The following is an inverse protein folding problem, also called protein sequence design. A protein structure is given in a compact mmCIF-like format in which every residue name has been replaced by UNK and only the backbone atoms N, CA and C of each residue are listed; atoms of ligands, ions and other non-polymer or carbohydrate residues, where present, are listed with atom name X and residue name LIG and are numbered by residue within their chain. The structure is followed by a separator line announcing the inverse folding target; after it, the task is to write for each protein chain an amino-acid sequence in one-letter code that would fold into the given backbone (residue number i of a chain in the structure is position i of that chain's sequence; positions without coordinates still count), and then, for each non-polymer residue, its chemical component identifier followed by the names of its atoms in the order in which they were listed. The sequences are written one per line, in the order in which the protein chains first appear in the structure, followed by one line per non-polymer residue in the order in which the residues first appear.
data_IF_652903379499
#
_entry.id   IF_652903379499
#
_cell.length_a   1.000
_cell.length_b   1.000
_cell.length_c   1.000
_cell.angle_alpha   90.00
_cell.angle_beta   90.00
_cell.angle_gamma   90.00
#
_symmetry.space_group_name_H-M   'P 1'
#
loop_
_entity.id
_entity.type
_entity.pdbx_description
1 polymer ?
#
# COMPACT_ATOMS: atom_id res chain seq x y z
N UNK A 1 -26.22 13.26 -19.77
CA UNK A 1 -26.66 13.48 -18.41
C UNK A 1 -27.22 12.01 -17.92
N UNK A 2 -26.81 11.08 -18.36
CA UNK A 2 -27.68 9.88 -17.49
C UNK A 2 -26.52 8.78 -17.57
N UNK A 3 -25.41 8.77 -17.99
CA UNK A 3 -24.59 8.18 -18.51
C UNK A 3 -23.31 8.24 -17.24
N UNK A 4 -23.09 9.29 -16.57
CA UNK A 4 -22.11 9.64 -15.19
C UNK A 4 -22.58 9.62 -13.64
N UNK A 5 -24.13 8.58 -13.71
CA UNK A 5 -24.37 8.92 -12.48
C UNK A 5 -24.53 7.09 -12.35
N UNK A 6 -24.24 6.14 -13.47
CA UNK A 6 -23.95 4.67 -12.94
C UNK A 6 -22.47 4.47 -12.40
N UNK A 7 -21.83 5.06 -12.47
CA UNK A 7 -20.06 4.82 -12.43
C UNK A 7 -19.68 5.07 -10.91
N UNK A 8 -20.24 6.29 -10.66
CA UNK A 8 -20.28 6.48 -9.56
C UNK A 8 -21.46 5.68 -7.85
N UNK A 9 -22.42 4.77 -8.58
CA UNK A 9 -22.71 4.05 -7.84
C UNK A 9 -22.46 2.36 -7.95
N UNK A 10 -21.33 1.76 -8.76
CA UNK A 10 -20.96 0.83 -8.40
C UNK A 10 -19.31 0.43 -7.78
N UNK A 11 -18.82 1.45 -6.99
CA UNK A 11 -17.91 1.62 -6.16
C UNK A 11 -18.11 1.97 -4.84
N UNK A 12 -19.47 2.30 -4.56
CA UNK A 12 -20.00 2.54 -3.33
C UNK A 12 -21.22 0.92 -2.66
N UNK A 13 -21.00 0.07 -3.82
CA UNK A 13 -22.18 -1.10 -3.10
C UNK A 13 -21.01 -2.38 -3.24
N UNK A 14 -20.04 -2.67 -2.69
CA UNK A 14 -19.69 -4.09 -2.30
C UNK A 14 -19.80 -4.46 -0.80
N UNK A 15 -21.36 -4.00 -0.80
CA UNK A 15 -21.71 -4.97 0.05
C UNK A 15 -21.53 -6.62 0.59
N UNK A 16 -20.17 -5.57 1.87
CA UNK A 16 -19.60 -7.09 2.73
C UNK A 16 -20.92 -7.75 3.63
N UNK A 17 -21.36 -8.16 2.82
CA UNK A 17 -22.30 -9.01 3.40
C UNK A 17 -21.45 -10.47 3.72
N UNK A 18 -21.52 -10.59 5.20
CA UNK A 18 -20.67 -11.96 6.11
C UNK A 18 -20.16 -13.01 5.14
N UNK A 19 -18.96 -13.43 4.77
CA UNK A 19 -18.21 -14.52 4.22
C UNK A 19 -18.50 -15.36 5.52
N UNK A 20 -18.49 -16.80 5.05
CA UNK A 20 -18.34 -17.77 5.86
C UNK A 20 -17.10 -18.07 6.90
N UNK A 21 -17.28 -18.04 8.34
CA UNK A 21 -16.22 -18.18 8.89
C UNK A 21 -15.55 -19.55 8.23
N UNK A 22 -14.38 -19.10 8.48
CA UNK A 22 -12.96 -20.52 8.52
C UNK A 22 -13.13 -20.87 6.47
N UNK A 23 -12.77 -19.78 5.59
CA UNK A 23 -12.61 -19.56 4.22
C UNK A 23 -11.22 -19.35 4.53
N UNK A 24 -10.13 -19.80 4.07
CA UNK A 24 -8.52 -19.77 3.31
C UNK A 24 -8.72 -18.16 3.22
N UNK A 25 -8.07 -17.23 3.41
CA UNK A 25 -7.67 -15.90 2.78
C UNK A 25 -7.07 -15.79 1.40
N UNK A 26 -7.71 -15.67 0.57
CA UNK A 26 -7.23 -15.72 -0.58
C UNK A 26 -6.16 -14.53 -1.18
N UNK A 27 -5.92 -13.47 -0.54
CA UNK A 27 -5.09 -12.75 -0.63
C UNK A 27 -4.34 -11.81 0.60
N UNK A 28 -4.40 -12.64 1.60
CA UNK A 28 -3.41 -12.87 2.73
C UNK A 28 -2.85 -13.94 2.82
N UNK A 29 -1.31 -13.81 2.51
CA UNK A 29 -0.64 -15.11 2.93
C UNK A 29 -0.55 -15.62 4.37
N UNK A 30 -0.41 -16.91 4.45
CA UNK A 30 -0.21 -17.41 6.23
C UNK A 30 1.28 -16.68 6.53
N UNK A 31 1.56 -16.07 5.77
CA UNK A 31 3.07 -16.08 6.45
C UNK A 31 3.40 -14.48 6.12
N UNK A 32 2.41 -13.76 5.60
CA UNK A 32 2.52 -12.10 5.75
C UNK A 32 2.42 -11.69 6.78
N UNK A 33 3.02 -10.50 7.70
CA UNK A 33 3.03 -10.45 8.97
C UNK A 33 1.73 -9.64 9.38
N UNK A 34 0.61 -10.04 8.54
CA UNK A 34 -0.82 -9.46 9.21
C UNK A 34 -1.94 -10.35 9.32
N UNK A 35 -1.03 -11.62 8.03
CA UNK A 35 -1.49 -12.97 9.12
C UNK A 35 -2.37 -12.93 9.86
N UNK A 36 -2.03 -13.07 11.35
CA UNK A 36 -2.81 -13.98 12.20
C UNK A 36 -3.40 -12.78 13.00
N UNK A 37 -3.75 -11.39 12.69
CA UNK A 37 -3.67 -10.02 12.92
C UNK A 37 -5.71 -10.08 12.07
N UNK A 38 -5.06 -10.52 10.70
CA UNK A 38 -6.61 -10.08 10.11
C UNK A 38 -7.31 -11.13 10.09
N UNK A 39 -7.05 -12.64 10.44
CA UNK A 39 -7.57 -14.87 10.54
C UNK A 39 -8.70 -14.11 11.46
N UNK A 40 -7.77 -13.32 12.19
CA UNK A 40 -8.46 -13.23 14.05
C UNK A 40 -9.42 -12.42 13.90
N UNK A 41 -9.05 -11.15 13.24
CA UNK A 41 -10.21 -9.79 13.10
C UNK A 41 -11.39 -10.51 12.16
N UNK A 42 -11.12 -11.33 11.23
CA UNK A 42 -12.16 -12.03 10.46
C UNK A 42 -13.13 -12.86 10.93
N UNK A 43 -12.26 -14.11 11.69
CA UNK A 43 -13.09 -14.87 12.11
C UNK A 43 -13.82 -14.56 13.34
N UNK A 44 -13.45 -13.51 13.61
CA UNK A 44 -14.55 -13.01 14.64
C UNK A 44 -15.30 -11.75 14.33
N UNK A 45 -15.44 -11.85 13.31
CA UNK A 45 -16.27 -10.79 12.55
C UNK A 45 -16.24 -9.35 12.45
N UNK A 46 -15.22 -8.95 12.70
CA UNK A 46 -14.67 -7.66 13.40
C UNK A 46 -14.77 -6.83 11.90
N UNK A 47 -13.96 -7.63 10.62
CA UNK A 47 -13.24 -7.12 9.69
C UNK A 47 -14.37 -8.09 8.86
N UNK A 48 -14.42 -7.86 7.74
CA UNK A 48 -15.29 -8.67 6.58
C UNK A 48 -14.30 -8.75 5.27
N UNK A 49 -14.67 -9.96 4.74
CA UNK A 49 -14.19 -10.28 3.65
C UNK A 49 -14.95 -9.94 1.85
N UNK A 50 -14.14 -9.62 1.06
CA UNK A 50 -15.21 -10.28 -0.08
C UNK A 50 -16.10 -11.71 -0.24
N UNK A 51 -16.89 -11.74 -0.99
CA UNK A 51 -17.82 -12.88 -1.43
C UNK A 51 -16.67 -14.02 -1.87
N UNK A 52 -15.76 -13.65 -2.50
CA UNK A 52 -14.67 -14.33 -3.24
C UNK A 52 -13.72 -14.98 -2.12
N UNK A 53 -13.87 -14.43 -0.57
CA UNK A 53 -12.66 -14.86 0.51
C UNK A 53 -11.29 -13.51 0.16
N UNK A 54 -11.95 -12.56 -0.64
CA UNK A 54 -10.26 -11.38 -0.49
C UNK A 54 -11.09 -10.66 0.64
N UNK A 55 -9.58 -10.35 1.56
CA UNK A 55 -9.27 -9.40 2.49
C UNK A 55 -8.78 -8.22 2.20
N UNK A 56 -8.65 -8.01 0.48
CA UNK A 56 -8.06 -6.95 0.13
C UNK A 56 -7.42 -5.83 0.94
N UNK A 57 -6.19 -6.46 2.09
CA UNK A 57 -5.49 -5.80 3.53
C UNK A 57 -4.74 -4.57 2.56
N UNK A 58 -3.95 -4.82 1.34
CA UNK A 58 -3.22 -3.20 0.91
C UNK A 58 -4.56 -2.53 0.58
N UNK A 59 -5.20 -2.50 -0.05
CA UNK A 59 -6.36 -1.66 0.17
C UNK A 59 -6.54 -0.55 1.26
N UNK A 60 -6.67 1.19 0.98
CA UNK A 60 -6.96 1.82 1.97
C UNK A 60 -8.34 1.66 2.56
N UNK A 61 -8.16 1.67 4.04
CA UNK A 61 -9.40 1.56 4.73
C UNK A 61 -10.31 3.07 4.32
N UNK A 62 -11.58 3.17 4.38
CA UNK A 62 -12.61 4.23 4.34
C UNK A 62 -13.24 4.87 6.02
N UNK A 63 -13.60 5.90 6.20
CA UNK A 63 -13.63 6.60 7.82
C UNK A 63 -15.24 5.46 7.92
N UNK A 64 -16.20 5.20 6.95
CA UNK A 64 -17.39 4.37 7.13
C UNK A 64 -17.01 2.65 8.32
N UNK A 65 -15.88 2.28 7.39
CA UNK A 65 -15.59 0.95 7.18
C UNK A 65 -14.79 0.58 8.43
N UNK A 66 -13.79 2.00 8.79
CA UNK A 66 -12.72 1.51 9.97
C UNK A 66 -14.08 2.00 11.41
N UNK A 67 -14.68 2.80 11.69
CA UNK A 67 -15.79 3.32 12.63
C UNK A 67 -17.01 1.79 12.54
N UNK A 68 -17.17 1.03 11.44
CA UNK A 68 -18.12 -0.50 11.73
C UNK A 68 -17.05 -1.56 12.01
N UNK A 69 -16.00 -1.32 12.06
CA UNK A 69 -14.79 -2.30 12.56
C UNK A 69 -14.76 -1.83 13.96
N UNK A 70 -14.65 -0.92 14.61
CA UNK A 70 -14.61 -0.54 15.77
C UNK A 70 -15.94 -1.22 16.57
N UNK A 71 -16.93 -0.74 16.05
CA UNK A 71 -18.38 -1.12 16.48
C UNK A 71 -18.35 -2.52 16.63
N UNK A 72 -18.19 -3.32 15.45
CA UNK A 72 -18.02 -4.58 15.72
C UNK A 72 -17.06 -5.47 16.72
N UNK A 73 -16.16 -4.97 16.77
CA UNK A 73 -14.95 -5.18 18.00
C UNK A 73 -15.28 -4.76 19.43
N UNK A 74 -16.26 -4.11 19.48
CA UNK A 74 -16.73 -3.63 20.84
C UNK A 74 -18.18 -4.86 21.21
N UNK A 75 -18.63 -5.42 20.35
CA UNK A 75 -19.75 -6.45 20.34
C UNK A 75 -20.67 -5.76 20.15
N UNK A 76 -21.14 -4.56 18.76
CA UNK A 76 -22.41 -4.54 18.34
C UNK A 76 -23.22 -3.69 19.07
N UNK A 77 -22.63 -2.96 20.34
CA UNK A 77 -23.43 -2.22 21.33
C UNK A 77 -24.24 -1.18 20.59
N UNK A 78 -25.92 -1.52 21.01
CA UNK A 78 -26.95 -0.83 20.75
C UNK A 78 -26.42 1.04 20.53
N UNK A 79 -26.65 1.68 19.57
CA UNK A 79 -26.31 3.71 19.60
C UNK A 79 -27.87 4.15 19.75
N UNK A 80 -27.29 6.09 19.55
CA UNK A 80 -28.55 6.40 19.82
C UNK A 80 -28.85 6.74 18.40
N UNK A 81 -28.47 8.35 18.09
CA UNK A 81 -28.64 8.94 16.71
C UNK A 81 -27.28 9.22 16.05
N UNK A 82 -27.72 9.69 14.79
CA UNK A 82 -26.51 10.12 13.84
C UNK A 82 -26.81 11.57 13.53
N UNK A 83 -26.24 12.39 13.65
CA UNK A 83 -26.15 13.81 13.39
C UNK A 83 -25.75 14.44 12.25
N UNK A 84 -24.89 13.50 11.90
CA UNK A 84 -24.41 13.52 9.91
C UNK A 84 -25.41 14.25 8.94
N UNK A 85 -24.92 15.11 8.52
CA UNK A 85 -25.84 15.40 7.28
C UNK A 85 -25.75 14.83 5.86
N UNK A 86 -24.54 14.06 5.62
CA UNK A 86 -23.82 13.16 4.80
C UNK A 86 -24.59 11.38 4.67
N UNK A 87 -24.94 11.03 6.34
CA UNK A 87 -25.13 9.13 6.94
C UNK A 87 -26.74 9.57 6.73
N UNK A 88 -27.28 8.35 6.39
CA UNK A 88 -28.80 7.90 5.99
C UNK A 88 -28.87 6.71 6.68
N UNK A 89 -29.99 6.42 7.23
CA UNK A 89 -30.33 5.09 7.87
C UNK A 89 -30.03 3.84 7.26
N UNK A 90 -30.03 3.86 6.02
CA UNK A 90 -29.71 2.46 4.86
C UNK A 90 -28.00 2.37 4.85
N UNK A 91 -27.60 3.37 5.02
CA UNK A 91 -26.20 3.01 5.03
C UNK A 91 -25.64 2.02 5.95
N UNK A 92 -24.44 1.04 5.65
CA UNK A 92 -24.16 -0.20 6.52
C UNK A 92 -23.35 0.20 7.62
N UNK A 93 -22.80 1.38 7.71
CA UNK A 93 -21.81 2.43 8.65
C UNK A 93 -22.96 3.04 9.99
N UNK A 94 -24.36 2.78 9.87
CA UNK A 94 -25.27 3.66 10.12
C UNK A 94 -25.35 3.39 11.32
N UNK A 95 -25.28 2.23 12.43
CA UNK A 95 -25.65 1.64 13.76
C UNK A 95 -24.33 2.21 14.66
N UNK A 96 -23.30 1.70 13.21
CA UNK A 96 -21.76 1.87 13.95
C UNK A 96 -21.54 3.35 14.52
N UNK A 97 -22.12 4.16 13.65
CA UNK A 97 -21.87 5.86 13.65
C UNK A 97 -22.97 6.13 14.92
N UNK A 98 -23.49 6.01 15.09
CA UNK A 98 -24.67 5.80 15.75
C UNK A 98 -24.48 5.95 17.38
N UNK A 99 -23.47 4.51 17.53
CA UNK A 99 -22.91 4.77 18.61
C UNK A 99 -21.60 5.80 18.86
N UNK A 100 -20.89 5.47 18.31
CA UNK A 100 -19.59 6.26 17.61
C UNK A 100 -19.65 7.75 18.34
N UNK A 101 -20.66 8.61 17.55
CA UNK A 101 -21.09 9.49 18.04
C UNK A 101 -21.55 9.75 19.56
N UNK A 102 -22.24 8.52 19.91
CA UNK A 102 -22.88 8.58 21.61
C UNK A 102 -21.64 8.27 22.16
N UNK A 103 -20.77 8.10 21.90
CA UNK A 103 -19.46 7.66 22.52
C UNK A 103 -18.52 8.84 22.78
N UNK A 104 -18.94 10.00 22.07
CA UNK A 104 -17.74 10.72 21.40
C UNK A 104 -16.52 10.38 20.35
N UNK A 105 -17.10 9.53 19.76
CA UNK A 105 -15.49 9.08 19.27
C UNK A 105 -15.26 10.32 17.85
N UNK A 106 -16.30 10.40 17.24
CA UNK A 106 -15.93 11.29 15.61
C UNK A 106 -16.25 12.68 16.37
N UNK A 107 -15.63 12.97 17.76
CA UNK A 107 -16.09 14.49 17.96
C UNK A 107 -14.99 15.32 17.84
N UNK A 108 -15.54 16.74 17.31
CA UNK A 108 -13.96 17.73 16.67
C UNK A 108 -12.91 17.27 15.60
N UNK A 109 -13.13 15.82 15.01
CA UNK A 109 -12.50 15.21 14.30
C UNK A 109 -13.24 15.89 12.80
N UNK A 110 -13.97 15.63 12.74
CA UNK A 110 -15.03 16.11 11.29
C UNK A 110 -16.53 16.98 11.45
N UNK A 111 -16.84 18.00 10.85
CA UNK A 111 -17.50 18.86 10.83
C UNK A 111 -18.90 18.28 11.13
N UNK A 112 -20.15 19.49 10.08
CA UNK A 112 -21.40 18.52 10.13
C UNK A 112 -21.29 17.26 8.83
N UNK A 113 -20.76 17.06 8.16
CA UNK A 113 -20.24 15.91 7.24
C UNK A 113 -19.38 14.85 7.78
N UNK A 114 -19.74 13.77 8.04
CA UNK A 114 -18.53 12.74 8.39
C UNK A 114 -17.95 12.23 7.30
N UNK A 115 -18.20 12.40 5.93
CA UNK A 115 -17.82 11.45 4.90
C UNK A 115 -17.10 10.01 4.67
N UNK A 116 -17.99 8.90 5.41
CA UNK A 116 -17.88 7.62 5.07
C UNK A 116 -17.18 7.17 4.32
N UNK A 117 -17.32 7.50 2.70
CA UNK A 117 -16.40 6.92 2.25
C UNK A 117 -15.20 7.62 1.90
N UNK A 118 -14.88 8.63 2.53
CA UNK A 118 -13.78 9.21 2.88
C UNK A 118 -12.50 8.35 2.95
N UNK A 119 -10.83 8.09 2.70
CA UNK A 119 -10.14 7.69 3.24
C UNK A 119 -9.63 7.82 4.44
N UNK A 120 -9.26 7.14 5.43
CA UNK A 120 -9.12 7.12 6.53
C UNK A 120 -7.14 7.79 6.80
N UNK A 121 -6.83 8.76 7.38
CA UNK A 121 -5.27 9.05 8.01
C UNK A 121 -4.91 8.37 8.96
N UNK A 122 -3.47 8.45 9.15
CA UNK A 122 -2.94 7.85 10.48
C UNK A 122 -3.63 8.26 11.58
N UNK A 123 -3.76 9.46 11.47
CA UNK A 123 -3.46 10.71 13.30
C UNK A 123 -5.45 10.42 13.32
N UNK A 124 -6.03 10.22 12.63
CA UNK A 124 -7.89 10.14 12.67
C UNK A 124 -8.18 8.44 13.18
N UNK A 125 -6.93 7.15 12.00
CA UNK A 125 -7.33 6.59 12.83
C UNK A 125 -6.90 6.41 14.26
N UNK A 126 -6.10 6.79 14.88
CA UNK A 126 -5.62 7.00 16.60
C UNK A 126 -6.28 7.48 17.12
N UNK A 127 -7.17 8.73 16.91
CA UNK A 127 -8.00 9.53 17.37
C UNK A 127 -9.13 8.76 17.72
N UNK A 128 -9.92 8.00 16.65
CA UNK A 128 -10.96 7.19 16.75
C UNK A 128 -10.88 6.24 17.85
N UNK A 129 -9.79 5.12 17.36
CA UNK A 129 -9.63 4.30 18.44
C UNK A 129 -8.99 4.37 19.51
N UNK A 130 -8.48 5.61 19.78
CA UNK A 130 -8.22 6.01 21.29
C UNK A 130 -9.27 6.40 21.92
N UNK A 131 -10.58 7.08 21.24
CA UNK A 131 -11.66 7.22 21.97
C UNK A 131 -12.41 6.51 22.21
N UNK A 132 -12.27 5.06 21.30
CA UNK A 132 -13.19 4.21 21.38
C UNK A 132 -12.73 2.89 22.58
N UNK A 133 -11.16 3.23 23.15
CA UNK A 133 -10.80 2.79 24.13
C UNK A 133 -11.65 2.21 25.10
N UNK A 134 -12.61 2.91 25.88
CA UNK A 134 -13.19 2.90 27.22
C UNK A 134 -14.43 1.56 26.80
N UNK A 135 -14.56 1.73 25.64
CA UNK A 135 -15.77 0.46 25.10
C UNK A 135 -14.96 -0.94 25.07
N UNK A 136 -13.97 -0.83 25.23
CA UNK A 136 -13.05 -1.63 25.57
C UNK A 136 -12.77 -2.16 26.97
N UNK A 137 -12.95 -1.17 27.67
CA UNK A 137 -12.40 -1.68 28.97
C UNK A 137 -11.13 -0.63 29.39
N UNK A 138 -10.52 -0.08 28.78
CA UNK A 138 -9.20 0.39 28.50
C UNK A 138 -9.78 1.38 28.24
N UNK A 139 -8.69 2.04 29.97
CA UNK A 139 -8.47 4.03 30.39
C UNK A 139 -7.57 4.68 29.08
N UNK A 140 -7.84 5.55 28.61
CA UNK A 140 -7.06 6.71 27.95
C UNK A 140 -5.84 7.38 28.58
N UNK A 141 -5.04 7.22 28.38
CA UNK A 141 -3.92 8.30 28.44
C UNK A 141 -3.31 9.50 27.83
N UNK A 142 -3.67 10.67 28.75
CA UNK A 142 -3.01 11.78 27.68
C UNK A 142 -1.76 11.90 28.35
N UNK A 143 -1.25 12.98 28.41
CA UNK A 143 0.91 13.57 27.81
C UNK A 143 1.25 12.39 27.51
N UNK A 144 0.88 11.54 26.82
CA UNK A 144 2.06 10.31 26.33
C UNK A 144 3.03 10.73 25.55
N UNK A 145 2.82 12.21 24.37
CA UNK A 145 3.55 12.81 23.36
C UNK A 145 5.48 13.20 23.16
N UNK A 146 5.60 12.74 25.17
CA UNK A 146 7.14 12.71 24.87
C UNK A 146 7.98 11.48 24.22
N UNK A 147 6.79 10.29 24.32
CA UNK A 147 7.71 9.16 23.14
C UNK A 147 7.69 9.23 21.92
N UNK A 148 6.98 10.25 20.77
CA UNK A 148 7.41 10.47 19.57
C UNK A 148 8.41 11.17 19.34
N UNK A 149 9.02 11.43 20.40
CA UNK A 149 10.36 12.76 19.77
C UNK A 149 11.19 11.79 18.69
N UNK A 150 11.43 10.99 18.60
CA UNK A 150 12.13 10.00 18.02
C UNK A 150 11.57 10.28 16.22
N UNK A 151 10.05 10.51 16.24
CA UNK A 151 9.98 11.27 14.88
C UNK A 151 10.29 12.88 14.39
N UNK A 152 10.82 12.68 13.07
CA UNK A 152 11.10 13.88 12.54
C UNK A 152 9.53 14.72 12.40
N UNK A 153 8.85 14.46 12.20
CA UNK A 153 7.49 14.95 11.62
C UNK A 153 6.49 15.02 12.73
N UNK A 154 6.46 14.94 14.13
CA UNK A 154 5.84 15.06 15.12
C UNK A 154 4.90 16.25 15.17
N UNK A 155 5.55 17.21 14.85
CA UNK A 155 4.80 18.74 14.60
C UNK A 155 3.86 18.84 13.60
N UNK A 156 4.02 17.65 12.99
CA UNK A 156 2.57 17.74 11.66
C UNK A 156 1.52 16.93 12.27
N UNK A 157 1.49 16.06 13.65
CA UNK A 157 0.40 15.91 14.21
C UNK A 157 -0.27 16.26 15.09
N UNK A 158 -2.11 16.62 13.99
CA UNK A 158 -2.66 17.56 15.03
C UNK A 158 -3.06 17.61 16.15
N UNK A 159 -2.92 18.90 17.27
CA UNK A 159 -3.20 18.35 18.26
C UNK A 159 -4.18 18.09 18.86
N UNK A 160 -5.04 18.02 17.81
CA UNK A 160 -6.46 17.12 18.60
C UNK A 160 -6.19 15.48 18.72
N UNK A 161 -4.79 15.00 18.06
CA UNK A 161 -4.64 13.77 17.68
C UNK A 161 -3.55 13.75 18.72
N UNK A 162 -2.69 14.39 18.84
CA UNK A 162 -1.54 14.14 19.51
C UNK A 162 -1.14 13.00 20.93
N UNK A 163 -2.32 13.12 21.73
CA UNK A 163 -2.77 12.34 23.24
C UNK A 163 -2.93 10.74 22.44
N UNK A 164 -3.81 10.50 21.37
CA UNK A 164 -3.71 9.36 21.09
C UNK A 164 -2.77 8.83 20.54
N UNK A 165 -1.80 9.44 19.40
CA UNK A 165 -0.79 9.30 18.78
C UNK A 165 0.06 8.53 19.60
N UNK A 166 0.60 9.33 20.76
CA UNK A 166 1.24 9.04 21.86
C UNK A 166 0.80 7.91 22.74
N UNK A 167 -0.25 7.51 22.91
CA UNK A 167 -0.80 6.81 24.13
C UNK A 167 -0.53 5.48 23.37
N UNK A 168 -1.18 5.71 22.06
CA UNK A 168 -1.15 4.37 21.80
C UNK A 168 0.26 3.75 20.83
N UNK A 169 0.92 4.43 20.75
CA UNK A 169 2.63 4.11 20.30
C UNK A 169 3.19 3.80 21.47
N UNK A 170 2.94 4.14 22.91
CA UNK A 170 3.04 3.83 23.85
C UNK A 170 3.14 2.49 24.54
N UNK A 171 1.96 2.09 23.85
CA UNK A 171 1.30 1.29 24.02
C UNK A 171 1.62 -0.31 23.04
N UNK A 172 2.62 0.18 21.94
CA UNK A 172 2.54 -0.80 21.08
C UNK A 172 1.65 -1.06 19.99
N UNK A 173 0.74 -0.38 19.78
CA UNK A 173 -0.65 -0.57 18.97
C UNK A 173 -0.35 -0.26 17.67
N UNK A 174 0.30 1.20 17.43
CA UNK A 174 1.40 1.53 16.26
C UNK A 174 2.11 1.65 16.75
N UNK A 175 2.87 1.95 15.49
CA UNK A 175 4.23 2.33 15.30
C UNK A 175 4.42 2.99 14.21
N UNK A 176 5.53 3.89 14.18
CA UNK A 176 5.83 4.95 12.71
C UNK A 176 5.87 3.75 12.09
N UNK A 177 5.92 5.05 10.58
CA UNK A 177 6.33 4.17 9.17
C UNK A 177 7.62 3.70 8.46
N UNK A 178 8.66 4.32 8.90
CA UNK A 178 9.82 4.60 9.47
C UNK A 178 10.09 4.47 10.84
N UNK A 179 11.65 4.18 11.19
CA UNK A 179 12.44 4.55 12.48
C UNK A 179 12.09 5.94 12.86
N UNK A 180 11.71 6.76 12.29
CA UNK A 180 12.17 8.76 11.83
C UNK A 180 11.00 9.55 11.18
N UNK A 181 9.40 8.44 10.84
CA UNK A 181 8.71 9.25 10.62
C UNK A 181 7.32 8.38 11.09
N UNK A 182 6.49 9.09 11.75
CA UNK A 182 4.71 8.90 11.71
C UNK A 182 4.00 8.74 10.67
N UNK A 183 4.13 9.71 9.45
CA UNK A 183 3.19 10.04 8.69
C UNK A 183 1.57 10.59 9.09
N UNK A 184 1.78 11.42 9.99
CA UNK A 184 -0.16 11.26 10.21
C UNK A 184 -0.82 11.74 9.43
N UNK A 185 -0.59 12.52 8.11
CA UNK A 185 -1.70 12.44 6.87
C UNK A 185 -1.71 11.29 6.23
N UNK A 186 -1.08 10.07 6.59
CA UNK A 186 -0.63 8.95 5.56
C UNK A 186 -1.63 8.39 5.81
N UNK A 187 -1.83 7.19 4.23
CA UNK A 187 -2.98 6.69 4.71
C UNK A 187 -3.06 5.32 5.49
N UNK A 188 -4.30 4.87 6.32
CA UNK A 188 -4.16 3.42 6.41
C UNK A 188 -4.80 2.68 5.91
N UNK A 189 -3.89 1.31 5.80
CA UNK A 189 -4.15 -0.04 4.87
C UNK A 189 -5.37 -0.55 5.82
N UNK A 190 -6.26 -1.80 5.21
CA UNK A 190 -6.81 -2.73 6.50
C UNK A 190 -5.96 -3.70 6.59
N UNK A 191 -4.90 -4.08 6.31
CA UNK A 191 -3.92 -4.93 7.44
C UNK A 191 -3.67 -4.10 8.28
N UNK A 192 -3.13 -2.92 8.60
CA UNK A 192 -2.92 -2.13 9.16
C UNK A 192 -4.27 -1.78 10.22
N UNK A 193 -5.09 -1.07 9.42
CA UNK A 193 -6.57 -1.13 10.58
C UNK A 193 -6.71 -2.91 11.43
N UNK A 194 -6.80 -3.77 10.46
CA UNK A 194 -7.11 -5.32 11.76
C UNK A 194 -5.69 -5.29 12.61
N UNK A 195 -4.51 -5.19 12.17
CA UNK A 195 -3.93 -5.02 13.78
C UNK A 195 -3.80 -4.09 14.20
N UNK A 196 -3.95 -2.53 14.54
CA UNK A 196 -4.15 -1.77 15.33
C UNK A 196 -5.84 -2.69 16.07
N UNK A 197 -6.65 -3.08 15.47
CA UNK A 197 -7.93 -3.47 16.43
C UNK A 197 -7.58 -4.68 16.93
N UNK A 198 -6.49 -5.62 16.33
CA UNK A 198 -6.23 -6.92 17.21
C UNK A 198 -5.58 -6.46 18.50
N UNK A 199 -4.69 -5.95 18.11
CA UNK A 199 -3.27 -5.50 19.17
C UNK A 199 -4.47 -4.62 20.32
N UNK A 200 -5.27 -3.94 20.23
CA UNK A 200 -6.19 -3.31 21.19
C UNK A 200 -7.37 -4.48 22.23
N UNK A 201 -7.67 -5.14 21.05
CA UNK A 201 -8.36 -6.77 21.53
C UNK A 201 -7.49 -6.78 22.60
N UNK A 202 -6.34 -7.32 22.44
CA UNK A 202 -5.21 -8.08 23.44
C UNK A 202 -4.92 -7.45 24.52
N UNK A 203 -4.74 -5.90 24.59
CA UNK A 203 -4.44 -5.15 25.26
C UNK A 203 -5.93 -5.03 26.74
N UNK A 204 -6.80 -4.89 25.86
CA UNK A 204 -8.35 -5.18 26.63
C UNK A 204 -8.30 -6.54 27.08
N UNK A 205 -7.20 -7.12 27.31
CA UNK A 205 -7.93 -9.00 27.26
C UNK A 205 -8.98 -9.84 26.90
N UNK A 206 -9.49 -9.17 25.36
CA UNK A 206 -10.37 -9.88 25.20
C UNK A 206 -9.98 -11.34 24.06
N UNK A 207 -8.71 -11.42 23.93
CA UNK A 207 -8.24 -12.43 23.35
C UNK A 207 -8.23 -13.42 23.59
N UNK A 208 -8.81 -14.76 24.51
CA UNK A 208 -8.10 -15.73 25.09
C UNK A 208 -7.98 -17.32 24.43
N UNK A 209 -6.87 -17.24 24.85
CA UNK A 209 -6.28 -18.49 24.60
C UNK A 209 -5.72 -19.48 23.30
N UNK A 210 -5.21 -18.02 22.41
CA UNK A 210 -4.59 -18.62 21.02
C UNK A 210 -3.46 -18.32 21.39
N UNK A 211 -1.86 -19.10 20.82
CA UNK A 211 -0.77 -18.74 20.94
C UNK A 211 -0.50 -17.18 20.70
N UNK A 212 -0.08 -16.21 21.16
CA UNK A 212 0.19 -15.23 20.76
C UNK A 212 0.74 -14.79 19.21
N UNK A 213 -0.17 -14.25 18.41
CA UNK A 213 0.72 -14.33 16.89
C UNK A 213 2.11 -13.98 17.27
N UNK A 214 3.45 -15.02 16.72
CA UNK A 214 4.60 -14.36 16.78
C UNK A 214 4.51 -13.41 15.83
N UNK A 215 3.98 -11.98 16.44
CA UNK A 215 5.14 -11.64 15.69
C UNK A 215 6.28 -11.67 15.15
N UNK A 216 6.78 -11.86 14.13
CA UNK A 216 7.95 -12.19 13.71
C UNK A 216 8.95 -11.11 14.01
N UNK A 217 9.29 -11.45 15.30
CA UNK A 217 10.48 -10.39 15.68
C UNK A 217 11.55 -10.52 14.43
N UNK A 218 11.82 -9.61 13.65
CA UNK A 218 12.72 -9.03 12.58
C UNK A 218 13.77 -9.44 13.53
N UNK A 219 14.41 -10.42 13.30
CA UNK A 219 15.53 -10.88 13.03
C UNK A 219 15.75 -10.51 11.74
N UNK A 220 16.16 -8.91 11.50
CA UNK A 220 16.58 -8.96 10.32
C UNK A 220 17.90 -9.99 10.22
N UNK A 221 17.70 -10.53 8.79
CA UNK A 221 18.90 -11.31 8.68
C UNK A 221 20.72 -10.70 8.80
N UNK A 222 21.44 -11.39 9.33
CA UNK A 222 22.84 -11.01 9.17
C UNK A 222 23.20 -10.57 8.10
N UNK A 223 22.31 -10.44 7.16
CA UNK A 223 22.41 -9.73 5.60
C UNK A 223 21.21 -9.62 5.06
N UNK A 224 21.06 -8.15 5.39
CA UNK A 224 19.47 -6.99 5.74
C UNK A 224 19.58 -7.28 3.86
N UNK A 225 20.35 -7.53 2.95
CA UNK A 225 19.96 -7.41 1.39
C UNK A 225 20.13 -8.23 0.71
N UNK A 226 20.11 -9.98 1.33
CA UNK A 226 20.82 -10.83 1.03
C UNK A 226 19.46 -11.11 0.09
N UNK A 227 18.44 -10.64 0.44
CA UNK A 227 17.37 -10.92 -0.44
C UNK A 227 17.08 -10.64 -2.20
N UNK A 228 18.13 -9.49 -2.59
CA UNK A 228 18.00 -8.78 -3.69
C UNK A 228 19.62 -9.74 -4.30
N UNK A 229 20.30 -10.33 -3.80
CA UNK A 229 21.50 -10.65 -4.73
C UNK A 229 21.23 -11.64 -5.74
N UNK A 230 19.48 -12.41 -6.01
CA UNK A 230 19.80 -12.72 -7.44
C UNK A 230 18.61 -12.15 -8.17
N UNK A 231 18.19 -10.91 -7.78
CA UNK A 231 17.40 -10.11 -8.13
C UNK A 231 18.01 -9.32 -9.79
N UNK A 232 16.77 -8.71 -10.49
CA UNK A 232 16.96 -7.72 -11.42
C UNK A 232 15.81 -6.84 -11.71
N UNK A 233 16.28 -5.49 -11.47
CA UNK A 233 15.55 -4.35 -11.47
C UNK A 233 15.39 -4.07 -13.13
N UNK A 234 14.07 -3.82 -13.61
CA UNK A 234 13.73 -4.10 -15.35
C UNK A 234 13.08 -2.38 -15.14
N UNK A 235 13.13 -1.56 -15.80
CA UNK A 235 12.36 -0.19 -15.93
C UNK A 235 12.44 0.66 -16.95
N UNK A 236 11.78 2.14 -16.88
CA UNK A 236 11.97 2.48 -17.48
C UNK A 236 12.94 4.19 -17.10
N UNK A 237 12.71 5.34 -17.33
CA UNK A 237 13.29 6.62 -16.87
C UNK A 237 13.14 6.85 -15.27
N UNK A 238 12.23 5.89 -14.66
CA UNK A 238 12.05 6.24 -13.69
C UNK A 238 12.86 5.33 -12.61
N UNK A 239 12.54 4.15 -13.30
CA UNK A 239 13.51 3.31 -12.66
C UNK A 239 15.46 3.56 -13.00
N UNK A 240 15.85 4.37 -13.79
CA UNK A 240 16.83 5.15 -14.22
C UNK A 240 17.36 5.32 -13.09
N UNK A 241 16.30 6.51 -12.46
CA UNK A 241 16.67 7.25 -11.04
C UNK A 241 16.77 6.28 -9.84
N UNK A 242 15.90 5.36 -9.74
CA UNK A 242 16.59 3.85 -8.62
C UNK A 242 17.96 3.93 -8.97
N UNK A 243 18.43 3.37 -10.41
CA UNK A 243 19.48 2.79 -10.57
C UNK A 243 20.71 3.78 -10.08
N UNK A 244 20.60 4.75 -10.60
CA UNK A 244 21.59 5.81 -10.35
C UNK A 244 21.81 5.87 -9.07
N UNK A 245 20.73 5.89 -8.08
CA UNK A 245 20.68 6.13 -6.30
C UNK A 245 21.04 5.13 -6.15
N UNK A 246 21.41 3.68 -6.28
CA UNK A 246 21.41 2.78 -6.07
C UNK A 246 23.39 2.84 -6.31
N UNK A 247 23.59 2.87 -7.42
CA UNK A 247 24.98 2.87 -7.99
C UNK A 247 25.70 4.53 -6.99
N UNK A 248 25.16 5.04 -6.86
CA UNK A 248 25.54 6.11 -5.52
C UNK A 248 26.03 5.91 -4.56
N UNK A 249 24.76 5.04 -3.92
CA UNK A 249 25.06 4.69 -2.55
C UNK A 249 25.97 3.51 -2.38
N UNK A 250 25.69 2.50 -3.08
CA UNK A 250 26.77 0.77 -3.20
C UNK A 250 28.47 2.30 -3.10
N UNK A 251 28.95 3.03 -3.45
CA UNK A 251 30.11 3.97 -3.01
C UNK A 251 30.44 4.12 -1.45
N UNK A 252 29.70 4.47 -0.75
CA UNK A 252 29.48 4.50 0.84
C UNK A 252 28.80 3.03 1.21
N UNK A 253 28.15 2.77 0.80
CA UNK A 253 27.48 0.72 1.19
C UNK A 253 27.56 -0.24 0.34
N UNK A 254 28.37 -0.64 0.06
CA UNK A 254 28.69 -1.87 -0.97
C UNK A 254 28.03 -2.53 -1.11
N UNK A 255 27.15 -2.90 0.13
CA UNK A 255 26.39 -4.38 -0.27
C UNK A 255 24.55 -3.31 -0.05
N UNK A 256 24.50 -2.32 -0.14
CA UNK A 256 23.01 -1.89 -0.22
C UNK A 256 22.36 -1.95 -1.85
N UNK A 257 20.94 -2.99 -1.64
CA UNK A 257 20.15 -4.22 -2.06
C UNK A 257 20.87 -4.92 -2.75
N UNK A 258 21.75 -5.31 -1.92
CA UNK A 258 22.59 -6.92 -2.38
C UNK A 258 22.99 -6.56 -4.19
N UNK A 259 23.40 -7.52 -4.68
CA UNK A 259 23.87 -7.79 -5.65
C UNK A 259 23.36 -7.70 -6.81
N UNK A 260 21.52 -6.87 -6.50
CA UNK A 260 20.43 -6.88 -7.71
C UNK A 260 21.06 -5.92 -8.88
N UNK A 261 20.97 -6.54 -9.96
CA UNK A 261 20.99 -5.78 -11.44
C UNK A 261 19.98 -5.20 -12.14
N UNK A 262 20.15 -4.15 -12.83
CA UNK A 262 19.33 -3.65 -13.40
C UNK A 262 19.25 -3.79 -14.72
N UNK A 263 18.29 -3.81 -15.69
CA UNK A 263 18.22 -3.30 -17.17
C UNK A 263 17.17 -2.21 -17.40
N UNK A 264 16.97 -1.26 -16.91
CA UNK A 264 16.56 0.07 -17.00
C UNK A 264 17.17 0.70 -18.55
N UNK A 265 16.02 1.37 -19.30
CA UNK A 265 16.54 2.50 -20.23
C UNK A 265 15.67 3.30 -20.45
N UNK A 266 15.99 4.95 -20.75
CA UNK A 266 15.00 5.95 -20.66
C UNK A 266 14.00 5.32 -21.90
N UNK A 267 12.72 5.63 -21.38
CA UNK A 267 11.51 5.65 -22.46
C UNK A 267 11.08 4.02 -22.96
N UNK A 268 11.68 2.97 -22.14
CA UNK A 268 11.65 1.81 -22.17
C UNK A 268 9.67 1.81 -21.83
N UNK A 269 8.89 1.02 -22.57
CA UNK A 269 8.04 0.75 -22.18
C UNK A 269 7.30 -0.84 -22.31
N UNK A 270 6.30 -1.48 -22.32
CA UNK A 270 5.93 -2.74 -22.23
C UNK A 270 5.65 -2.95 -23.85
N UNK A 271 5.30 -2.31 -24.03
CA UNK A 271 4.80 -2.12 -25.50
C UNK A 271 5.36 -2.14 -26.45
N UNK A 272 7.05 -1.17 -26.40
CA UNK A 272 8.27 -1.06 -27.13
C UNK A 272 9.06 -2.02 -26.99
N UNK A 273 8.79 -2.97 -25.73
CA UNK A 273 10.22 -4.03 -25.22
C UNK A 273 9.80 -5.30 -26.22
N UNK A 274 8.32 -4.79 -26.82
CA UNK A 274 8.00 -6.73 -27.86
C UNK A 274 8.29 -5.91 -28.90
N UNK A 275 8.79 -4.92 -29.32
CA UNK A 275 9.60 -4.48 -30.70
C UNK A 275 11.15 -5.25 -30.99
N UNK A 276 11.39 -5.38 -32.60
CA UNK A 276 12.90 -5.88 -32.77
C UNK A 276 13.72 -5.09 -32.07
N UNK A 277 14.50 -5.65 -31.86
CA UNK A 277 16.30 -5.23 -31.67
C UNK A 277 16.45 -4.06 -33.02
N UNK A 278 17.48 -3.13 -32.46
CA UNK A 278 17.95 -2.39 -33.32
C UNK A 278 18.78 -0.94 -32.35
N UNK A 279 19.64 -0.08 -33.17
CA UNK A 279 20.47 0.70 -32.96
C UNK A 279 19.45 1.95 -32.45
N UNK A 280 18.61 2.01 -32.78
CA UNK A 280 17.06 2.81 -32.66
C UNK A 280 15.71 2.44 -31.46
N UNK A 281 16.24 1.43 -31.14
CA UNK A 281 15.37 0.34 -30.07
C UNK A 281 15.86 1.10 -28.83
N UNK A 282 14.43 1.11 -27.89
CA UNK A 282 14.78 0.94 -26.03
C UNK A 282 15.40 0.11 -25.63
N UNK A 283 15.75 -0.58 -26.03
CA UNK A 283 16.04 -2.30 -25.41
C UNK A 283 17.11 -1.75 -24.24
N UNK A 284 17.53 -2.05 -22.99
CA UNK A 284 18.29 -1.97 -22.42
C UNK A 284 19.31 -2.48 -22.62
N UNK A 285 20.85 -1.99 -22.30
CA UNK A 285 22.04 -3.04 -22.67
C UNK A 285 22.10 -3.86 -21.49
N UNK A 286 22.39 -5.17 -21.64
CA UNK A 286 23.33 -5.90 -20.76
C UNK A 286 24.78 -6.19 -21.14
N UNK A 287 25.56 -6.13 -20.37
CA UNK A 287 26.98 -6.61 -20.83
C UNK A 287 27.35 -5.91 -21.59
N UNK A 288 26.83 -4.57 -22.28
CA UNK A 288 27.03 -3.85 -23.57
C UNK A 288 26.65 -4.08 -24.77
N UNK A 289 25.83 -5.30 -24.92
CA UNK A 289 24.81 -6.10 -25.94
C UNK A 289 23.35 -5.15 -25.66
N UNK A 290 22.68 -4.89 -26.64
CA UNK A 290 21.53 -4.73 -26.72
C UNK A 290 20.70 -5.83 -27.15
N UNK A 291 19.63 -6.66 -26.61
CA UNK A 291 18.68 -7.81 -26.71
C UNK A 291 17.42 -7.34 -26.28
N UNK A 292 16.47 -8.14 -26.79
CA UNK A 292 14.99 -9.08 -26.31
C UNK A 292 15.12 -8.64 -24.73
N UNK A 293 13.89 -7.55 -24.07
CA UNK A 293 14.18 -8.19 -22.37
C UNK A 293 14.47 -9.70 -22.11
N UNK A 294 13.40 -10.16 -22.79
CA UNK A 294 13.49 -11.89 -22.49
C UNK A 294 14.83 -12.40 -22.22
N UNK A 295 15.60 -12.33 -23.32
CA UNK A 295 16.77 -12.61 -24.00
C UNK A 295 17.67 -11.94 -22.94
N UNK A 296 17.96 -10.68 -22.48
CA UNK A 296 18.42 -9.86 -21.04
C UNK A 296 17.84 -10.62 -19.78
N UNK A 297 16.47 -10.91 -19.63
CA UNK A 297 16.28 -11.36 -18.15
C UNK A 297 17.13 -12.81 -18.38
N UNK A 298 17.10 -13.53 -19.25
CA UNK A 298 17.31 -14.94 -19.16
C UNK A 298 19.32 -14.51 -18.81
N UNK A 299 19.49 -14.06 -19.57
CA UNK A 299 21.06 -13.87 -19.74
C UNK A 299 21.92 -13.40 -18.77
N UNK A 300 21.31 -12.56 -17.23
CA UNK A 300 21.33 -11.83 -16.29
C UNK A 300 21.48 -12.69 -15.30
N UNK A 301 20.51 -13.98 -15.34
CA UNK A 301 20.35 -15.39 -14.53
C UNK A 301 19.89 -15.08 -13.10
N UNK A 302 19.37 -14.27 -13.26
CA UNK A 302 18.24 -13.26 -11.79
C UNK A 302 16.98 -14.49 -11.62
N UNK A 303 16.83 -14.65 -10.26
CA UNK A 303 15.65 -15.76 -9.43
C UNK A 303 14.84 -14.82 -9.53
N UNK A 304 14.94 -13.17 -9.33
CA UNK A 304 13.43 -12.15 -9.13
C UNK A 304 13.73 -11.39 -10.46
N UNK A 305 12.66 -11.07 -10.46
CA UNK A 305 12.66 -9.66 -11.29
C UNK A 305 11.66 -8.89 -10.45
N UNK A 306 12.17 -7.54 -11.04
CA UNK A 306 10.58 -6.19 -10.34
C UNK A 306 11.02 -5.78 -11.30
N UNK A 307 9.54 -5.75 -12.17
CA UNK A 307 9.40 -4.57 -13.22
C UNK A 307 8.74 -3.65 -12.72
N UNK A 308 8.93 -2.35 -13.67
CA UNK A 308 8.07 -1.17 -13.48
C UNK A 308 8.23 -0.40 -14.72
N UNK A 309 7.28 -0.58 -15.52
CA UNK A 309 6.44 -0.20 -16.32
C UNK A 309 5.39 0.13 -16.86
N UNK A 310 4.33 1.52 -17.95
CA UNK A 310 3.42 1.74 -17.67
C UNK A 310 3.21 3.26 -18.20
N UNK A 311 4.42 4.06 -17.42
CA UNK A 311 4.63 5.38 -17.98
C UNK A 311 4.95 6.05 -19.15
N UNK A 312 5.01 5.27 -19.88
CA UNK A 312 5.36 5.76 -21.33
C UNK A 312 4.45 4.85 -22.50
N UNK A 313 3.36 3.70 -21.74
CA UNK A 313 2.78 3.05 -22.48
C UNK A 313 1.14 3.61 -23.21
N UNK A 314 0.80 3.72 -21.66
CA UNK A 314 -0.90 4.49 -21.13
C UNK A 314 -0.74 5.90 -22.32
N UNK A 315 0.45 6.97 -22.55
CA UNK A 315 0.58 7.69 -23.19
C UNK A 315 0.04 7.33 -24.62
N UNK A 316 0.48 6.20 -25.12
CA UNK A 316 0.50 5.72 -26.23
C UNK A 316 -0.41 4.91 -26.90
N UNK A 317 -0.82 3.54 -25.91
CA UNK A 317 -1.54 2.73 -26.15
C UNK A 317 -2.79 2.73 -25.24
N UNK A 318 -3.09 4.09 -24.41
CA UNK A 318 -3.96 3.43 -23.40
C UNK A 318 -3.88 2.76 -22.52
N UNK A 319 -4.58 2.37 -21.30
CA UNK A 319 -4.61 2.04 -20.04
C UNK A 319 -4.69 0.21 -20.83
N UNK A 320 -5.79 -0.29 -20.89
CA UNK A 320 -6.62 -2.17 -21.57
C UNK A 320 -5.13 -2.22 -22.48
N UNK A 321 -4.53 -1.50 -23.71
CA UNK A 321 -3.47 -2.01 -24.49
C UNK A 321 -2.04 -1.99 -23.10
N UNK A 322 -2.02 -1.26 -22.83
CA UNK A 322 -0.62 -1.37 -21.64
C UNK A 322 -0.96 -2.53 -20.82
N UNK A 323 -1.89 -2.84 -20.42
CA UNK A 323 -2.02 -3.91 -19.56
C UNK A 323 -1.49 -5.10 -20.30
N UNK A 324 -2.39 -5.40 -21.56
CA UNK A 324 -1.78 -6.20 -22.34
C UNK A 324 -0.22 -6.87 -23.01
N UNK A 325 -0.19 -5.67 -23.29
CA UNK A 325 1.40 -5.69 -23.74
C UNK A 325 2.35 -5.90 -22.21
N UNK A 326 2.06 -5.30 -21.01
CA UNK A 326 2.49 -5.94 -20.06
C UNK A 326 2.67 -7.52 -19.84
N UNK A 327 1.11 -7.96 -19.73
CA UNK A 327 0.91 -9.16 -19.80
C UNK A 327 1.68 -9.90 -20.51
N UNK A 328 1.74 -9.91 -22.36
CA UNK A 328 2.15 -10.21 -23.39
C UNK A 328 3.90 -10.45 -23.18
N UNK A 329 4.48 -9.39 -22.35
CA UNK A 329 5.93 -9.22 -22.26
C UNK A 329 6.34 -10.10 -21.04
N UNK A 330 5.61 -10.30 -19.94
CA UNK A 330 5.88 -11.18 -18.82
C UNK A 330 5.52 -12.56 -19.46
N UNK A 331 4.79 -12.85 -20.04
CA UNK A 331 4.43 -14.39 -20.76
C UNK A 331 6.01 -15.16 -21.35
N UNK A 332 6.41 -13.98 -22.62
CA UNK A 332 7.48 -14.45 -23.24
C UNK A 332 8.73 -14.21 -22.31
N UNK A 333 8.85 -13.56 -21.10
CA UNK A 333 9.75 -13.43 -20.21
C UNK A 333 9.86 -14.80 -19.58
N UNK A 334 8.89 -15.40 -19.09
CA UNK A 334 8.26 -16.26 -18.39
C UNK A 334 8.60 -17.86 -19.29
N UNK A 335 8.38 -17.93 -20.51
CA UNK A 335 8.51 -18.98 -21.67
C UNK A 335 10.13 -19.33 -21.62
N UNK A 336 11.29 -18.07 -21.51
CA UNK A 336 12.52 -18.37 -21.38
C UNK A 336 13.02 -18.79 -19.85
N UNK A 337 11.91 -18.03 -19.33
CA UNK A 337 12.80 -18.41 -17.46
C UNK A 337 11.89 -18.54 -16.96
N UNK A 338 11.23 -19.87 -16.48
CA UNK A 338 10.29 -20.70 -15.94
C UNK A 338 9.95 -20.69 -14.39
N UNK A 339 10.87 -20.39 -14.24
CA UNK A 339 11.23 -20.19 -12.21
C UNK A 339 11.72 -19.31 -12.08
N UNK A 340 11.67 -18.10 -12.96
CA UNK A 340 11.92 -16.99 -12.33
C UNK A 340 10.36 -16.08 -11.45
N UNK A 341 10.69 -15.85 -10.62
CA UNK A 341 10.12 -15.38 -9.58
C UNK A 341 9.82 -13.60 -10.10
N UNK A 342 8.53 -13.30 -10.66
CA UNK A 342 8.09 -11.92 -10.95
C UNK A 342 7.40 -11.12 -9.85
N UNK A 343 8.08 -10.03 -9.57
CA UNK A 343 7.51 -8.90 -9.09
C UNK A 343 6.85 -7.65 -9.97
N UNK A 344 5.39 -7.25 -10.28
CA UNK A 344 5.08 -6.73 -10.99
C UNK A 344 5.02 -5.28 -10.14
N UNK A 345 5.85 -4.10 -10.32
CA UNK A 345 5.68 -2.76 -9.58
C UNK A 345 4.70 -1.74 -10.17
N UNK A 346 3.66 -1.10 -9.60
CA UNK A 346 2.66 0.07 -9.63
C UNK A 346 3.55 1.04 -10.40
N UNK A 347 2.80 1.74 -11.35
CA UNK A 347 3.53 2.72 -12.26
C UNK A 347 3.07 4.17 -11.12
N UNK A 348 4.07 4.87 -10.95
CA UNK A 348 4.20 5.79 -10.17
C UNK A 348 3.32 6.81 -10.45
N UNK A 349 3.15 7.46 -9.23
CA UNK A 349 2.19 9.14 -9.36
C UNK A 349 3.00 10.44 -10.52
N UNK A 350 2.08 10.89 -10.85
CA UNK A 350 2.60 12.35 -11.08
C UNK A 350 2.43 13.69 -10.59
N UNK A 351 3.44 14.34 -10.77
CA UNK A 351 3.11 15.34 -10.15
C UNK A 351 1.89 16.46 -10.32
N UNK A 352 1.49 17.61 -9.37
CA UNK A 352 0.18 18.27 -9.72
C UNK A 352 1.05 19.04 -10.96
N UNK A 353 -0.38 19.04 -11.92
CA UNK A 353 0.11 20.04 -13.05
C UNK A 353 0.86 19.48 -13.89
N UNK A 354 1.29 18.57 -13.87
CA UNK A 354 2.17 17.91 -15.02
C UNK A 354 1.36 17.06 -15.91
N UNK A 355 0.30 16.56 -15.69
CA UNK A 355 -0.38 15.55 -16.34
C UNK A 355 -0.95 15.84 -17.65
N UNK A 356 -1.22 15.04 -18.65
CA UNK A 356 -1.18 14.93 -19.96
C UNK A 356 -2.95 14.38 -20.35
N UNK A 357 -3.42 14.73 -20.86
CA UNK A 357 -4.61 13.94 -21.49
C UNK A 357 -5.51 12.70 -21.40
N UNK A 358 -3.97 11.32 -21.80
CA UNK A 358 -4.08 9.97 -21.54
C UNK A 358 -3.18 9.81 -20.42
N UNK A 359 -2.07 10.52 -20.20
CA UNK A 359 -1.07 10.17 -18.85
C UNK A 359 -1.37 10.99 -17.67
N UNK A 360 -2.37 10.61 -16.94
CA UNK A 360 -2.73 11.44 -15.59
C UNK A 360 -3.15 10.04 -14.83
N UNK A 361 -3.05 10.75 -13.10
CA UNK A 361 -2.87 10.03 -11.99
C UNK A 361 -4.01 9.11 -12.28
N UNK A 362 -5.19 9.41 -12.50
CA UNK A 362 -6.37 8.77 -12.58
C UNK A 362 -6.35 7.22 -13.69
N UNK A 363 -5.62 7.76 -15.17
CA UNK A 363 -5.84 6.03 -15.47
C UNK A 363 -4.33 6.01 -15.21
N UNK A 364 -3.57 6.35 -14.12
CA UNK A 364 -2.15 5.14 -13.38
C UNK A 364 -2.88 4.59 -12.53
N UNK A 365 -4.13 5.04 -11.45
CA UNK A 365 -4.61 4.16 -10.87
C UNK A 365 -5.68 3.34 -11.45
N UNK A 366 -6.22 3.46 -12.53
CA UNK A 366 -6.76 1.97 -13.43
C UNK A 366 -5.96 1.09 -14.55
N UNK A 367 -4.77 2.23 -14.24
CA UNK A 367 -3.56 1.14 -15.19
C UNK A 367 -3.16 -0.01 -13.77
N UNK A 368 -2.73 -0.04 -12.53
CA UNK A 368 -2.48 -0.55 -11.86
C UNK A 368 -3.37 -1.28 -10.79
N UNK A 369 -4.66 -0.74 -11.18
CA UNK A 369 -5.72 -2.20 -10.78
C UNK A 369 -5.66 -3.18 -11.50
N UNK A 370 -5.52 -2.26 -13.03
CA UNK A 370 -5.38 -4.05 -13.28
C UNK A 370 -4.37 -4.72 -13.94
N UNK A 371 -3.00 -4.10 -13.88
CA UNK A 371 -1.95 -4.95 -13.27
C UNK A 371 -2.01 -5.69 -12.20
N UNK A 372 -2.36 -5.20 -11.09
CA UNK A 372 -3.00 -5.94 -9.88
C UNK A 372 -3.85 -7.51 -10.19
N UNK A 373 -4.65 -7.31 -11.16
CA UNK A 373 -5.82 -7.91 -11.27
C UNK A 373 -4.72 -8.78 -12.30
N UNK A 374 -3.96 -8.39 -13.04
CA UNK A 374 -3.08 -9.47 -14.33
C UNK A 374 -1.97 -10.01 -13.55
N UNK A 375 -1.94 -10.06 -12.32
CA UNK A 375 -0.65 -10.54 -11.65
C UNK A 375 -1.58 -11.40 -10.93
N UNK A 376 -2.57 -11.43 -10.09
CA UNK A 376 -3.63 -12.55 -9.95
C UNK A 376 -3.91 -13.64 -10.29
N UNK A 377 -4.33 -13.38 -12.33
CA UNK A 377 -4.25 -13.80 -12.69
C UNK A 377 -3.05 -15.10 -13.34
N UNK A 378 -1.95 -14.59 -13.44
CA UNK A 378 -1.00 -15.06 -13.63
C UNK A 378 0.21 -16.00 -12.82
N UNK A 379 -0.26 -15.78 -11.59
CA UNK A 379 0.57 -15.94 -10.38
C UNK A 379 1.81 -15.02 -10.03
N UNK A 380 1.77 -13.90 -10.42
CA UNK A 380 2.75 -12.84 -10.08
C UNK A 380 2.60 -12.02 -9.21
N UNK A 381 3.57 -11.75 -8.27
CA UNK A 381 3.37 -11.05 -7.45
C UNK A 381 3.18 -9.16 -7.80
N UNK A 382 2.34 -8.99 -6.99
CA UNK A 382 1.93 -7.24 -6.98
C UNK A 382 2.54 -6.49 -5.92
N UNK A 383 3.43 -5.53 -6.28
CA UNK A 383 4.28 -4.63 -5.12
C UNK A 383 3.42 -2.89 -5.23
N UNK A 384 2.93 -2.48 -4.38
CA UNK A 384 2.77 -1.16 -4.47
C UNK A 384 3.25 -0.01 -4.08
N UNK A 385 4.26 0.35 -4.96
CA UNK A 385 5.16 1.44 -4.31
C UNK A 385 4.63 2.91 -4.78
N UNK A 386 3.24 2.70 -5.45
CA UNK A 386 2.46 3.95 -5.62
C UNK A 386 2.56 4.73 -4.35
N UNK A 387 1.71 3.41 -3.29
CA UNK A 387 1.15 4.03 -2.03
C UNK A 387 2.25 4.55 -1.22
N UNK A 388 2.93 4.43 -1.59
CA UNK A 388 4.83 5.70 -0.44
C UNK A 388 5.09 6.09 -1.23
N UNK A 389 4.45 6.66 -2.71
CA UNK A 389 5.39 7.89 -3.29
C UNK A 389 4.26 8.69 -3.85
N UNK A 390 3.09 9.03 -3.25
CA UNK A 390 1.63 9.39 -3.45
C UNK A 390 0.93 10.63 -2.08
N UNK A 391 1.08 11.52 -2.24
CA UNK A 391 0.57 12.56 -1.27
C UNK A 391 -1.17 11.83 -0.89
N UNK A 392 -1.65 12.90 -0.04
CA UNK A 392 -2.79 13.10 0.24
C UNK A 392 -3.73 13.17 -0.65
N UNK A 393 -3.59 13.67 -1.58
CA UNK A 393 -4.20 14.16 -3.09
C UNK A 393 -4.37 13.49 -4.26
N UNK A 394 -3.11 12.51 -4.40
CA UNK A 394 -2.84 11.33 -5.16
C UNK A 394 -1.80 11.57 -6.07
N UNK A 395 -0.87 12.91 -5.86
CA UNK A 395 -0.26 13.37 -7.00
C UNK A 395 1.31 12.93 -5.74
N UNK A 396 2.79 12.78 -6.99
CA UNK A 396 3.87 12.50 -6.79
C UNK A 396 3.86 14.77 -5.72
N UNK A 397 4.63 14.30 -4.62
CA UNK A 397 4.58 15.41 -3.86
C UNK A 397 5.79 16.34 -4.39
N UNK A 398 6.08 17.10 -4.18
CA UNK A 398 7.37 18.26 -4.81
C UNK A 398 8.50 17.75 -4.20
N UNK A 399 8.77 17.16 -2.82
CA UNK A 399 9.95 16.30 -2.17
C UNK A 399 10.23 15.66 -3.01
N UNK A 400 9.50 14.86 -3.11
CA UNK A 400 9.59 13.78 -4.03
C UNK A 400 10.19 13.56 -5.45
N UNK A 401 9.74 14.86 -6.40
CA UNK A 401 9.36 15.34 -7.79
C UNK A 401 11.27 15.92 -8.07
N UNK A 402 12.31 15.37 -8.78
CA UNK A 402 13.17 15.90 -9.04
C UNK A 402 12.78 16.77 -10.49
N UNK A 403 12.00 16.70 -11.13
CA UNK A 403 11.87 17.37 -12.37
C UNK A 403 10.14 18.58 -12.82
N UNK A 404 9.69 18.49 -11.70
CA UNK A 404 8.51 19.43 -11.27
C UNK A 404 8.33 20.54 -12.68
N UNK A 405 9.33 20.92 -12.90
CA UNK A 405 8.89 22.23 -14.28
C UNK A 405 9.06 21.20 -15.29
N UNK A 406 9.13 20.11 -15.71
CA UNK A 406 9.66 19.38 -16.78
C UNK A 406 8.20 18.52 -16.95
N UNK A 407 8.37 16.85 -16.57
CA UNK A 407 7.65 15.95 -16.99
C UNK A 407 6.96 15.84 -15.34
N UNK A 408 7.35 15.75 -14.46
CA UNK A 408 6.65 15.69 -13.14
C UNK A 408 6.64 14.38 -12.81
N UNK A 409 7.62 13.34 -13.37
CA UNK A 409 7.76 11.57 -12.83
C UNK A 409 8.84 11.35 -12.39
N UNK A 410 10.03 12.09 -12.40
CA UNK A 410 11.08 11.32 -12.21
C UNK A 410 11.36 11.56 -10.62
N UNK A 411 12.12 10.96 -10.17
CA UNK A 411 12.31 10.62 -8.40
C UNK A 411 13.48 11.28 -7.85
N UNK A 412 13.05 11.87 -6.88
CA UNK A 412 14.38 12.79 -5.94
C UNK A 412 15.12 11.70 -5.58
N UNK A 413 16.09 11.69 -4.71
CA UNK A 413 16.96 10.72 -4.11
C UNK A 413 16.23 10.25 -2.53
N UNK A 414 15.73 11.15 -2.25
CA UNK A 414 14.96 10.49 -1.38
C UNK A 414 13.49 10.09 -1.46
N UNK A 415 13.08 10.54 -2.65
CA UNK A 415 12.10 8.73 -3.11
C UNK A 415 12.37 7.87 -3.85
N UNK A 416 14.05 7.83 -4.22
CA UNK A 416 14.12 6.20 -4.36
C UNK A 416 14.41 5.64 -2.41
N UNK A 417 14.83 6.77 -2.26
CA UNK A 417 14.69 5.84 -0.80
C UNK A 417 13.83 5.18 -0.19
N UNK A 418 12.67 6.08 -0.44
CA UNK A 418 11.51 5.39 0.61
C UNK A 418 11.26 4.46 -0.54
N UNK A 419 11.29 4.39 -2.06
CA UNK A 419 11.08 3.44 -2.71
C UNK A 419 12.02 1.82 -2.36
N UNK A 420 13.02 2.08 -1.99
CA UNK A 420 14.27 0.86 -1.31
C UNK A 420 13.58 0.00 -0.12
N UNK A 421 13.59 1.15 0.60
CA UNK A 421 12.88 0.92 1.85
C UNK A 421 11.67 0.11 1.94
N UNK A 422 10.63 0.37 1.10
CA UNK A 422 9.21 -0.17 1.00
C UNK A 422 9.78 -1.88 0.25
N UNK A 423 10.89 -1.68 -0.63
CA UNK A 423 11.04 -3.03 -1.21
C UNK A 423 11.47 -3.70 -0.28
N UNK A 424 12.71 -3.27 0.96
CA UNK A 424 12.94 -4.24 1.88
C UNK A 424 12.20 -4.40 2.82
N UNK A 425 10.86 -3.97 3.33
CA UNK A 425 9.63 -4.14 3.79
C UNK A 425 8.91 -5.27 3.66
N UNK A 426 8.86 -5.59 1.98
CA UNK A 426 8.01 -6.21 1.48
C UNK A 426 9.02 -7.38 0.99
N UNK A 427 10.41 -7.54 1.08
CA UNK A 427 10.88 -8.34 0.95
C UNK A 427 11.34 -9.15 2.45
N UNK A 428 11.32 -8.45 3.63
CA UNK A 428 11.52 -9.31 4.72
C UNK A 428 9.81 -9.81 5.08
N UNK A 429 9.09 -9.22 5.06
CA UNK A 429 7.73 -9.84 4.48
C UNK A 429 7.48 -10.80 4.09
N UNK A 430 8.11 -10.93 2.77
CA UNK A 430 8.04 -12.56 1.61
C UNK A 430 9.01 -13.60 2.02
N UNK A 431 10.19 -13.34 3.13
CA UNK A 431 11.31 -14.33 3.73
C UNK A 431 10.56 -14.65 5.21
N UNK A 432 9.70 -13.71 6.02
CA UNK A 432 9.00 -14.55 7.39
C UNK A 432 8.13 -15.14 6.86
N UNK A 433 7.54 -15.49 6.13
CA UNK A 433 6.47 -16.95 5.28
C UNK A 433 7.32 -18.17 4.37
#
# INVERSE_FOLDING_TARGET
MLIQQVVAFLLAGVLMTGGTAGGDLQDVPQDSWAYSYVSYIVEHDVMSTTKTGYFLGEVQINRGDFILSLWRAAGSPAGGSVDFSDVKQEDACYEALAWATQQGICQDITGDAFSPAAYLNREEACAFLWRALPAFGVEPREGQSGGLSGFEDVDAVSSWALDAVGDLYARGIISGTSDTQFSPAGPVTRNEAAAMLYKTLELAGKIEGEEKPSVPTSTVPEDEWSWFDDAVFVGDSVSLKLTGYVTKTRQSDPDYLGKAQFLTAGSLGSGNALWEVSDKSVHPLYQGTKMRLEDSVQACGAKKMYILLGMNDIGLYGVEDSVKNMETLLGLIKEKTPDLQIFVQSATPIHKGNEKKVLNNANLRLYNEQLQEMCQRNGYYYVDIASVLTDGEGYLPDAYCSDASGMGMHFTDEACRIWVDYLKQDAAARQAG
#
